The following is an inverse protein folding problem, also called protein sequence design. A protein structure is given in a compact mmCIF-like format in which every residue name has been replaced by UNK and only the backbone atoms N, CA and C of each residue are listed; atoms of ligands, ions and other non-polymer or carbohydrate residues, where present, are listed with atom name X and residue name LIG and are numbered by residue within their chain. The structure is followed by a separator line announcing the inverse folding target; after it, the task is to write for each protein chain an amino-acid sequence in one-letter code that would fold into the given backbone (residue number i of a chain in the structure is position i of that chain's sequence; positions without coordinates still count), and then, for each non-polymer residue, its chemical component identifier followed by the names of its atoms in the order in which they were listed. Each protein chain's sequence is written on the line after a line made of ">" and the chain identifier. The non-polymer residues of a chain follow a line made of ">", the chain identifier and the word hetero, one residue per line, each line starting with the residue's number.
data_IF_153241308508
#
_entry.id   IF_153241308508
#
_cell.length_a   1.000
_cell.length_b   1.000
_cell.length_c   1.000
_cell.angle_alpha   90.00
_cell.angle_beta   90.00
_cell.angle_gamma   90.00
#
_symmetry.space_group_name_H-M   'P 1'
#
loop_
_entity.id
_entity.type
_entity.pdbx_description
1 polymer ?
#
# COMPACT_ATOMS: atom_id res chain seq x y z
N UNK A 1 -15.69 -45.49 -76.37
CA UNK A 1 -14.33 -44.60 -76.49
C UNK A 1 -14.61 -43.96 -74.94
N UNK A 2 -14.69 -44.41 -73.52
CA UNK A 2 -12.92 -44.85 -72.96
C UNK A 2 -12.36 -43.22 -72.73
N UNK A 3 -12.44 -42.70 -71.94
CA UNK A 3 -11.78 -42.82 -70.56
C UNK A 3 -12.24 -42.22 -69.40
N UNK A 4 -11.70 -42.33 -67.78
CA UNK A 4 -11.80 -41.79 -66.68
C UNK A 4 -10.77 -40.92 -66.14
N UNK A 5 -10.42 -40.42 -65.13
CA UNK A 5 -9.71 -40.00 -64.27
C UNK A 5 -9.15 -38.32 -64.76
N UNK A 6 -9.19 -37.25 -63.56
CA UNK A 6 -9.12 -37.54 -62.11
C UNK A 6 -8.60 -36.47 -61.43
N UNK A 7 -8.85 -36.71 -60.05
CA UNK A 7 -8.86 -35.32 -59.50
C UNK A 7 -7.43 -34.60 -59.10
N UNK A 8 -7.26 -33.46 -59.23
CA UNK A 8 -5.82 -32.51 -58.40
C UNK A 8 -6.74 -31.71 -57.77
N UNK A 9 -6.68 -31.24 -56.48
CA UNK A 9 -6.83 -30.16 -55.70
C UNK A 9 -5.61 -29.37 -55.87
N UNK A 10 -6.24 -28.19 -56.04
CA UNK A 10 -5.09 -27.02 -56.00
C UNK A 10 -4.87 -26.48 -55.11
N UNK A 11 -3.80 -26.89 -53.55
CA UNK A 11 -3.81 -26.14 -52.48
C UNK A 11 -2.41 -25.48 -52.66
N UNK A 12 -2.96 -24.20 -51.72
CA UNK A 12 -1.33 -23.56 -51.05
C UNK A 12 -1.18 -22.20 -52.24
N UNK A 13 -1.62 -21.22 -51.88
CA UNK A 13 -0.58 -20.28 -50.46
C UNK A 13 -1.64 -19.49 -50.35
N UNK A 14 -2.20 -19.49 -49.03
CA UNK A 14 -2.26 -18.68 -48.19
C UNK A 14 -1.01 -17.83 -47.12
N UNK A 15 -0.50 -17.12 -47.22
CA UNK A 15 0.83 -16.43 -46.54
C UNK A 15 0.03 -15.73 -45.27
N UNK A 16 -0.80 -16.86 -44.33
CA UNK A 16 -1.24 -16.08 -42.91
C UNK A 16 0.03 -15.27 -41.84
N UNK A 17 0.29 -14.36 -42.43
CA UNK A 17 1.24 -13.31 -41.13
C UNK A 17 0.29 -13.30 -40.27
N UNK A 18 -0.35 -14.12 -39.37
CA UNK A 18 -0.75 -13.52 -37.92
C UNK A 18 0.50 -12.50 -37.24
N UNK A 19 0.59 -11.31 -37.56
CA UNK A 19 1.31 -10.55 -36.66
C UNK A 19 0.49 -10.47 -35.22
N UNK A 20 1.06 -10.91 -34.09
CA UNK A 20 0.72 -10.47 -32.70
C UNK A 20 0.92 -9.03 -32.52
N UNK A 21 0.39 -8.31 -32.80
CA UNK A 21 0.55 -6.92 -32.39
C UNK A 21 0.58 -6.94 -30.62
N UNK A 22 1.57 -7.17 -29.55
CA UNK A 22 1.77 -7.03 -28.64
C UNK A 22 1.29 -5.96 -28.18
N UNK A 23 0.15 -5.28 -27.73
CA UNK A 23 -0.28 -4.15 -26.82
C UNK A 23 0.14 -4.17 -25.59
N UNK A 24 0.97 -3.03 -25.47
CA UNK A 24 1.59 -2.47 -24.69
C UNK A 24 0.84 -1.67 -23.74
N UNK A 25 0.05 -2.47 -22.96
CA UNK A 25 -0.77 -0.83 -22.31
C UNK A 25 0.23 -0.40 -20.92
N UNK A 26 0.36 0.67 -21.28
CA UNK A 26 0.78 1.41 -20.07
C UNK A 26 0.31 1.42 -18.51
N UNK A 27 0.73 0.66 -17.97
CA UNK A 27 0.18 0.80 -16.48
C UNK A 27 0.10 2.18 -15.87
N UNK A 28 -0.42 3.24 -15.88
CA UNK A 28 -0.65 4.12 -15.42
C UNK A 28 -1.14 4.27 -13.97
N UNK A 29 0.02 4.79 -13.84
CA UNK A 29 0.13 4.96 -12.07
C UNK A 29 -1.49 6.22 -11.83
N UNK A 30 -2.46 5.76 -11.26
CA UNK A 30 -3.23 6.30 -10.78
C UNK A 30 -2.83 7.08 -9.74
N UNK A 31 -2.66 8.61 -9.81
CA UNK A 31 -3.03 9.62 -8.73
C UNK A 31 -4.04 9.65 -7.81
N UNK A 32 -3.64 9.75 -6.35
CA UNK A 32 -4.22 9.11 -5.39
C UNK A 32 -4.77 10.91 -4.79
N UNK A 33 -5.91 11.18 -4.91
CA UNK A 33 -5.91 12.73 -4.30
C UNK A 33 -6.07 12.44 -2.77
N UNK A 34 -5.44 13.57 -2.41
CA UNK A 34 -5.26 13.92 -0.94
C UNK A 34 -6.34 14.14 0.18
N UNK A 35 -6.87 13.43 0.60
CA UNK A 35 -8.49 13.11 0.90
C UNK A 35 -8.12 12.70 2.88
N UNK A 36 -6.88 12.86 3.07
CA UNK A 36 -6.59 12.76 4.45
C UNK A 36 -6.19 13.85 5.75
N UNK A 37 -5.75 14.17 6.57
CA UNK A 37 -5.46 15.13 7.23
C UNK A 37 -5.76 14.93 8.69
N UNK A 38 -4.66 15.00 9.50
CA UNK A 38 -4.17 15.17 11.14
C UNK A 38 -4.23 16.36 11.44
N UNK A 39 -4.89 16.55 13.01
CA UNK A 39 -4.77 17.63 13.85
C UNK A 39 -4.19 16.66 14.90
N UNK A 40 -3.38 17.36 15.49
CA UNK A 40 -2.46 16.48 16.69
C UNK A 40 -2.97 17.40 17.87
N UNK A 41 -3.42 17.19 18.85
CA UNK A 41 -3.63 17.63 19.90
C UNK A 41 -2.89 16.87 21.08
N UNK A 42 -3.06 17.52 22.45
CA UNK A 42 -2.32 16.77 23.46
C UNK A 42 -2.30 15.91 23.76
N UNK A 43 -4.02 15.15 24.24
CA UNK A 43 -4.49 13.69 24.31
C UNK A 43 -5.21 13.50 23.36
N UNK A 44 -4.91 13.72 22.32
CA UNK A 44 -5.91 12.90 21.00
C UNK A 44 -5.03 12.69 19.47
N UNK A 45 -5.33 12.25 18.44
CA UNK A 45 -4.91 12.56 17.09
C UNK A 45 -6.47 12.81 16.71
N UNK A 46 -6.82 13.61 15.55
CA UNK A 46 -8.03 13.89 14.98
C UNK A 46 -7.54 13.04 13.32
N UNK A 47 -8.20 12.36 12.56
CA UNK A 47 -8.20 12.47 11.12
C UNK A 47 -9.36 12.88 10.74
N UNK A 48 -9.14 13.74 9.52
CA UNK A 48 -10.00 14.07 8.69
C UNK A 48 -10.08 13.30 7.74
N UNK A 49 -11.32 12.55 7.60
CA UNK A 49 -11.34 11.57 6.29
C UNK A 49 -12.44 12.39 5.56
N UNK A 50 -11.95 12.93 4.80
CA UNK A 50 -12.48 14.12 3.57
C UNK A 50 -13.10 13.21 2.57
N UNK A 51 -12.58 12.23 2.04
CA UNK A 51 -13.32 10.84 0.91
C UNK A 51 -15.12 10.20 1.62
N UNK A 52 -14.88 10.62 3.28
CA UNK A 52 -15.84 9.55 4.18
C UNK A 52 -16.56 10.83 4.57
N UNK A 53 -16.15 11.97 4.68
CA UNK A 53 -16.66 13.06 5.14
C UNK A 53 -16.92 13.10 6.99
N UNK A 54 -15.98 12.44 7.45
CA UNK A 54 -15.94 12.37 8.57
C UNK A 54 -15.04 12.43 9.65
N UNK A 55 -14.69 12.32 11.04
CA UNK A 55 -13.59 12.42 11.72
C UNK A 55 -13.69 11.24 12.59
N UNK A 56 -12.36 10.66 12.31
CA UNK A 56 -12.19 9.22 13.15
C UNK A 56 -11.31 9.96 14.47
N UNK A 57 -11.35 9.75 15.60
CA UNK A 57 -10.02 10.15 17.02
C UNK A 57 -9.25 8.98 17.31
N UNK A 58 -7.83 8.86 17.36
CA UNK A 58 -7.22 8.30 18.12
C UNK A 58 -6.79 8.92 19.58
N UNK A 59 -7.57 8.32 20.70
CA UNK A 59 -7.16 8.73 22.26
C UNK A 59 -5.69 8.14 22.38
N UNK A 60 -4.98 8.84 23.37
CA UNK A 60 -3.63 8.58 23.47
C UNK A 60 -4.05 7.81 25.01
N UNK A 61 -3.31 6.93 25.40
CA UNK A 61 -3.61 5.99 26.88
C UNK A 61 -2.12 7.02 27.63
N UNK A 62 -2.56 6.54 29.11
CA UNK A 62 -2.29 7.06 30.34
C UNK A 62 -0.60 6.99 30.18
N UNK A 63 0.04 8.23 30.09
CA UNK A 63 1.69 8.96 29.63
C UNK A 63 2.09 8.17 28.19
N UNK A 64 1.20 7.57 27.50
CA UNK A 64 1.18 7.99 25.75
C UNK A 64 1.60 9.10 25.27
N UNK A 65 2.41 9.45 24.70
CA UNK A 65 3.18 10.63 23.44
C UNK A 65 3.03 10.14 22.66
N UNK A 66 3.01 11.45 21.44
CA UNK A 66 3.66 11.37 19.96
C UNK A 66 4.82 11.60 20.39
N UNK A 67 5.46 10.87 19.30
CA UNK A 67 6.65 11.16 19.39
C UNK A 67 7.22 11.87 17.89
N UNK A 68 6.34 11.41 16.72
CA UNK A 68 6.35 11.44 15.46
C UNK A 68 5.13 11.37 14.68
N UNK A 69 5.08 11.77 13.27
CA UNK A 69 3.51 11.23 12.76
C UNK A 69 3.91 11.67 11.18
N UNK A 70 3.95 11.18 10.10
CA UNK A 70 3.66 11.19 9.19
C UNK A 70 2.29 11.12 8.47
N UNK A 71 1.73 11.77 7.24
CA UNK A 71 0.96 11.50 6.25
C UNK A 71 0.82 11.84 5.17
N UNK A 72 0.18 10.87 4.33
CA UNK A 72 0.58 11.12 2.59
C UNK A 72 -1.21 11.26 2.12
N UNK A 73 -1.63 10.97 0.87
CA UNK A 73 -2.71 11.36 0.17
C UNK A 73 -4.06 10.21 1.10
N UNK A 74 -3.83 9.45 1.78
CA UNK A 74 -4.98 7.98 2.12
C UNK A 74 -4.33 7.38 3.18
N UNK A 75 -2.64 7.71 3.18
CA UNK A 75 -2.56 6.92 4.67
C UNK A 75 -2.11 7.77 5.82
N UNK A 76 -2.07 7.51 6.62
CA UNK A 76 -0.94 8.17 8.19
C UNK A 76 -0.46 7.17 9.15
N UNK A 77 0.65 7.21 9.79
CA UNK A 77 1.39 6.70 10.81
C UNK A 77 1.44 7.54 12.03
N UNK A 78 0.93 7.03 12.60
CA UNK A 78 1.53 8.13 14.28
C UNK A 78 2.59 6.98 14.97
N UNK A 79 3.64 7.59 15.63
CA UNK A 79 4.05 7.12 16.24
C UNK A 79 4.82 7.15 18.00
N UNK A 80 3.68 6.36 18.47
CA UNK A 80 4.00 7.17 20.34
C UNK A 80 4.79 6.44 20.87
N UNK A 81 5.34 6.80 22.35
CA UNK A 81 6.32 6.13 22.90
C UNK A 81 5.86 4.65 23.22
N UNK A 82 4.67 4.40 22.94
CA UNK A 82 4.17 2.75 23.57
C UNK A 82 4.44 2.10 22.10
N UNK A 83 3.67 2.54 21.36
CA UNK A 83 2.89 2.03 19.39
C UNK A 83 3.01 2.83 18.38
N UNK A 84 2.80 1.94 17.77
CA UNK A 84 2.41 2.53 15.87
C UNK A 84 0.95 2.55 15.64
N UNK A 85 0.76 3.88 15.13
CA UNK A 85 -0.82 3.77 14.81
C UNK A 85 -0.78 4.10 13.58
N UNK A 86 -1.46 3.41 13.03
CA UNK A 86 -1.76 3.42 11.38
C UNK A 86 -3.48 4.14 10.97
N UNK A 87 -3.68 4.84 10.19
CA UNK A 87 -4.58 5.36 9.98
C UNK A 87 -5.34 4.75 8.03
N UNK A 88 -6.04 4.75 7.99
CA UNK A 88 -6.53 4.57 6.22
C UNK A 88 -7.64 5.18 5.87
N UNK A 89 -7.88 6.14 5.35
CA UNK A 89 -9.03 6.09 4.76
C UNK A 89 -10.58 5.16 4.20
N UNK A 90 -9.84 3.86 3.93
CA UNK A 90 -10.73 3.17 3.15
C UNK A 90 -10.69 1.77 4.36
N UNK A 91 -9.87 1.47 5.23
CA UNK A 91 -10.13 0.80 6.38
C UNK A 91 -10.37 1.08 7.40
N UNK A 92 -11.06 1.94 7.84
CA UNK A 92 -12.46 2.60 8.43
C UNK A 92 -12.14 3.19 9.55
N UNK A 93 -10.78 3.38 10.05
CA UNK A 93 -10.20 3.95 10.99
C UNK A 93 -8.71 3.97 11.70
N UNK A 94 -8.71 3.66 12.61
CA UNK A 94 -7.42 3.89 13.37
C UNK A 94 -6.83 2.35 13.76
N UNK A 95 -5.68 1.47 13.42
CA UNK A 95 -5.26 0.44 13.78
C UNK A 95 -3.71 0.65 14.78
N UNK A 96 -3.38 0.09 15.70
CA UNK A 96 -2.19 -0.10 16.35
C UNK A 96 -1.58 -1.17 16.08
N UNK A 97 -0.21 -1.30 16.56
CA UNK A 97 0.65 -2.58 16.63
C UNK A 97 2.07 -1.79 17.66
N UNK A 98 2.11 -2.33 19.01
CA UNK A 98 2.73 -2.05 19.76
C UNK A 98 4.03 -2.17 19.48
N UNK A 99 5.14 -1.09 20.23
CA UNK A 99 6.41 -1.35 20.03
C UNK A 99 7.00 -2.34 20.90
N UNK A 100 7.87 -2.84 20.35
CA UNK A 100 8.99 -3.90 21.51
C UNK A 100 9.28 -2.95 22.84
N UNK A 101 10.41 -3.67 23.87
CA UNK A 101 10.87 -3.30 24.94
C UNK A 101 12.32 -3.05 23.80
N UNK A 102 12.86 -1.48 24.41
CA UNK A 102 13.98 -0.83 23.46
C UNK A 102 14.02 -0.85 22.01
N UNK A 103 12.86 -1.30 21.49
CA UNK A 103 12.36 -0.98 19.92
C UNK A 103 12.48 0.72 19.82
N UNK A 104 13.16 1.18 19.01
CA UNK A 104 13.02 2.53 18.45
C UNK A 104 12.95 2.66 16.97
N UNK A 105 12.00 3.55 16.77
CA UNK A 105 11.88 4.05 14.73
C UNK A 105 13.20 5.13 14.44
N UNK A 106 13.75 3.86 13.60
CA UNK A 106 14.62 4.66 12.35
C UNK A 106 14.24 5.71 11.45
N UNK A 107 13.53 5.11 10.72
CA UNK A 107 12.96 6.01 9.45
C UNK A 107 11.12 5.51 9.19
N UNK A 108 10.51 6.09 8.93
CA UNK A 108 8.91 6.56 8.37
C UNK A 108 8.93 6.99 7.26
N UNK A 109 7.93 6.33 6.05
CA UNK A 109 7.93 6.36 4.53
C UNK A 109 6.31 6.22 4.59
N UNK A 110 5.72 7.13 3.64
CA UNK A 110 4.85 7.11 3.76
C UNK A 110 4.22 7.70 2.23
N UNK A 111 3.59 6.99 1.54
CA UNK A 111 2.95 7.24 -0.04
C UNK A 111 1.46 6.48 0.06
N UNK A 112 0.61 7.18 -0.74
CA UNK A 112 -0.62 7.05 -1.21
C UNK A 112 -1.30 6.05 -0.05
N UNK A 113 -1.64 4.79 0.01
CA UNK A 113 -2.30 4.33 0.33
C UNK A 113 -1.06 3.26 1.30
N UNK A 114 0.14 3.53 1.24
CA UNK A 114 0.91 2.51 2.25
C UNK A 114 2.15 3.56 3.19
N UNK A 115 2.59 2.84 3.96
CA UNK A 115 3.46 3.15 4.64
C UNK A 115 4.48 2.17 5.47
N UNK A 116 5.61 2.40 5.30
CA UNK A 116 6.68 1.67 6.04
C UNK A 116 7.75 2.36 7.01
N UNK A 117 7.58 1.74 8.36
CA UNK A 117 8.37 2.01 9.41
C UNK A 117 9.58 1.25 9.44
N UNK A 118 10.33 1.45 9.67
CA UNK A 118 11.83 1.00 9.83
C UNK A 118 12.26 0.88 11.25
N UNK A 119 12.19 0.22 12.04
CA UNK A 119 13.16 0.28 13.22
C UNK A 119 13.81 -0.27 13.54
N UNK A 120 15.06 -0.31 14.77
CA UNK A 120 16.27 -1.21 15.08
C UNK A 120 15.95 -2.87 14.72
N UNK A 121 15.00 -2.86 14.73
CA UNK A 121 14.04 -4.68 15.39
C UNK A 121 13.32 -5.35 14.30
N UNK A 122 12.72 -4.90 12.80
CA UNK A 122 12.34 -4.61 12.24
C UNK A 122 11.95 -4.00 11.24
N UNK A 123 11.41 -4.42 10.38
CA UNK A 123 10.38 -3.31 9.03
C UNK A 123 8.86 -3.69 9.05
N UNK A 124 8.38 -2.42 9.34
CA UNK A 124 6.36 -2.94 9.49
C UNK A 124 6.03 -2.45 7.95
N UNK A 125 5.11 -2.84 7.53
CA UNK A 125 4.45 -2.23 6.50
C UNK A 125 2.83 -2.04 6.67
N UNK A 126 2.27 -0.87 6.60
CA UNK A 126 0.86 -0.81 7.22
C UNK A 126 -0.21 -0.35 5.55
N UNK A 127 -1.17 -1.18 5.55
CA UNK A 127 -1.58 -0.94 3.87
C UNK A 127 -3.43 -0.49 4.43
N UNK A 128 -2.72 1.00 4.47
CA UNK A 128 -4.54 2.09 4.83
C UNK A 128 -5.54 1.27 3.89
N UNK A 129 -5.24 0.63 2.90
CA UNK A 129 -6.70 0.01 1.92
C UNK A 129 -7.34 -1.24 2.73
N UNK A 130 -6.73 -1.74 3.81
CA UNK A 130 -7.42 -2.99 4.74
C UNK A 130 -6.92 -2.82 5.59
N UNK A 131 -6.11 -1.61 6.24
CA UNK A 131 -5.86 -1.68 7.83
C UNK A 131 -4.79 -2.35 8.45
N UNK A 132 -4.56 -3.44 7.43
CA UNK A 132 -3.25 -4.69 8.05
C UNK A 132 -1.88 -4.02 8.11
N UNK A 133 -1.77 -4.74 9.26
CA UNK A 133 0.10 -4.33 9.67
C UNK A 133 0.45 -5.68 9.26
N UNK A 134 1.84 -5.72 8.64
CA UNK A 134 2.72 -7.13 8.05
C UNK A 134 3.94 -6.36 8.96
N UNK A 135 4.89 -7.31 8.86
CA UNK A 135 6.32 -7.16 9.38
C UNK A 135 7.16 -8.29 9.30
N UNK A 136 8.47 -7.77 8.96
CA UNK A 136 9.69 -8.68 8.99
C UNK A 136 10.91 -8.23 9.49
N UNK A 137 11.45 -9.78 10.99
CA UNK A 137 12.64 -9.01 11.48
C UNK A 137 13.89 -8.58 10.14
N UNK A 138 14.97 -7.94 10.93
CA UNK A 138 16.12 -7.31 10.42
C UNK A 138 17.07 -8.34 10.15
N UNK A 139 17.45 -9.03 9.46
CA UNK A 139 18.85 -9.65 9.43
C UNK A 139 19.74 -8.80 9.93
N UNK A 140 20.40 -8.74 11.28
CA UNK A 140 21.33 -7.83 11.72
C UNK A 140 22.68 -8.53 11.21
N UNK A 141 23.08 -8.08 9.93
CA UNK A 141 24.80 -8.34 9.34
C UNK A 141 25.69 -8.26 10.47
N UNK A 142 26.05 -9.18 11.30
CA UNK A 142 27.41 -8.76 12.57
C UNK A 142 28.27 -8.38 11.37
N UNK A 143 28.87 -7.16 12.15
CA UNK A 143 30.15 -7.03 11.65
C UNK A 143 31.28 -7.23 11.62
#
# INVERSE_FOLDING_TARGET
>A
MIQNTTTVAVSRYLCGILLMVSTVIPVQANDIEKVLFLVVEKDEIVASNTLAGRFDRLNLHAKERVRDYKVSNAVAVVVTNQRLVGYGVLAGGWQGTRLEAREKVQQIEVQDYSATVVTNDRILNFYGRSGAWSHTRRRVQLR
#
